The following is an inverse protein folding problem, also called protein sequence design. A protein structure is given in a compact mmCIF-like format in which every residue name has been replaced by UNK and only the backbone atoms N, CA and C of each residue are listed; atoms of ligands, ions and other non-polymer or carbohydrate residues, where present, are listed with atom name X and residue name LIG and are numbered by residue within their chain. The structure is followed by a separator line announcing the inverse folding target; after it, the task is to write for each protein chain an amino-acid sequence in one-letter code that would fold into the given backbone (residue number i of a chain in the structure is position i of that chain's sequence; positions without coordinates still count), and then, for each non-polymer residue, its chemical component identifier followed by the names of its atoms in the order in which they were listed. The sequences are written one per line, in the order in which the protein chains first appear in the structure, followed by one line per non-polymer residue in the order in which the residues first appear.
data_IF_337222564520
#
_entry.id   IF_337222564520
#
_cell.length_a   1.000
_cell.length_b   1.000
_cell.length_c   1.000
_cell.angle_alpha   90.00
_cell.angle_beta   90.00
_cell.angle_gamma   90.00
#
_symmetry.space_group_name_H-M   'P 1'
#
loop_
_entity.id
_entity.type
_entity.pdbx_description
1 polymer ?
#
# COMPACT_ATOMS: atom_id res chain seq x y z
N UNK A 1 -26.02 -7.01 -7.58
CA UNK A 1 -24.13 -7.82 -8.49
C UNK A 1 -23.40 -6.21 -7.71
N UNK A 2 -23.06 -6.29 -6.60
CA UNK A 2 -22.77 -4.72 -5.64
C UNK A 2 -21.65 -4.88 -4.44
N UNK A 3 -21.82 -6.11 -4.13
CA UNK A 3 -21.28 -6.74 -2.77
C UNK A 3 -19.90 -7.19 -2.62
N UNK A 4 -18.99 -6.70 -3.27
CA UNK A 4 -17.52 -7.38 -3.33
C UNK A 4 -16.64 -6.33 -2.90
N UNK A 5 -17.04 -4.72 -3.37
CA UNK A 5 -16.49 -3.63 -3.30
C UNK A 5 -16.62 -2.63 -1.78
N UNK A 6 -17.67 -3.10 -1.21
CA UNK A 6 -17.88 -2.52 -0.06
C UNK A 6 -18.08 -4.44 0.84
N UNK A 7 -17.53 -5.07 0.84
CA UNK A 7 -17.22 -6.29 1.45
C UNK A 7 -16.33 -6.00 2.46
N UNK A 8 -14.89 -5.56 1.63
CA UNK A 8 -13.62 -5.18 2.54
C UNK A 8 -13.64 -4.45 3.44
N UNK A 9 -14.75 -3.47 3.75
CA UNK A 9 -15.21 -2.27 5.05
C UNK A 9 -16.27 -1.59 5.14
N UNK A 10 -17.43 -2.90 5.71
CA UNK A 10 -18.54 -2.29 5.78
C UNK A 10 -18.53 -1.91 7.50
N UNK A 11 -18.69 -0.46 7.85
CA UNK A 11 -18.86 -0.29 9.29
C UNK A 11 -19.47 0.94 9.35
N UNK A 12 -20.90 0.98 8.68
CA UNK A 12 -21.76 2.43 9.36
C UNK A 12 -22.48 1.37 10.37
N UNK A 13 -23.42 1.69 11.10
CA UNK A 13 -24.85 1.40 11.72
C UNK A 13 -26.16 1.96 10.57
N UNK A 14 -26.67 0.50 10.08
CA UNK A 14 -27.78 0.57 9.37
C UNK A 14 -28.83 0.14 10.69
N UNK A 15 -29.82 1.15 10.30
CA UNK A 15 -31.49 0.47 11.00
C UNK A 15 -31.74 -1.28 10.26
N UNK A 16 -32.80 -1.69 11.67
CA UNK A 16 -33.01 -3.12 11.42
C UNK A 16 -34.12 -3.14 9.95
N UNK A 17 -34.25 -4.18 9.17
CA UNK A 17 -35.34 -4.67 8.56
C UNK A 17 -34.92 -6.00 8.47
N UNK A 18 -36.28 -6.98 7.90
CA UNK A 18 -36.53 -7.91 8.58
C UNK A 18 -35.83 -9.41 7.69
N UNK A 19 -35.42 -10.51 8.70
CA UNK A 19 -34.87 -11.21 7.93
C UNK A 19 -36.13 -12.44 7.22
N UNK A 20 -35.42 -12.96 6.17
CA UNK A 20 -35.75 -14.21 5.26
C UNK A 20 -35.09 -15.61 5.17
N UNK A 21 -35.32 -16.39 6.03
CA UNK A 21 -34.60 -18.07 5.80
C UNK A 21 -34.38 -18.98 4.84
N UNK A 22 -33.37 -19.79 4.30
CA UNK A 22 -32.51 -20.66 4.84
C UNK A 22 -31.63 -20.92 3.21
N UNK A 23 -30.43 -21.79 3.37
CA UNK A 23 -30.43 -23.29 3.85
C UNK A 23 -29.12 -23.73 3.85
N UNK A 24 -28.58 -24.52 4.67
CA UNK A 24 -27.37 -26.04 4.87
C UNK A 24 -26.16 -25.34 3.80
N UNK A 25 -25.22 -25.60 5.06
CA UNK A 25 -23.53 -25.87 4.68
C UNK A 25 -23.46 -26.37 6.11
N UNK A 26 -22.15 -27.43 5.59
CA UNK A 26 -21.80 -28.54 7.12
C UNK A 26 -20.87 -27.49 8.14
N UNK A 27 -20.78 -28.27 9.00
CA UNK A 27 -20.35 -27.35 10.68
C UNK A 27 -19.05 -26.20 10.95
N UNK A 28 -18.95 -25.42 10.63
CA UNK A 28 -17.65 -24.83 11.16
C UNK A 28 -17.09 -25.12 12.04
N UNK A 29 -15.72 -25.03 12.01
CA UNK A 29 -14.48 -24.89 13.29
C UNK A 29 -15.13 -23.61 14.18
N UNK A 30 -15.21 -23.57 15.56
CA UNK A 30 -15.46 -22.97 16.10
C UNK A 30 -14.69 -21.21 15.95
N UNK A 31 -15.33 -20.32 15.41
CA UNK A 31 -14.76 -18.87 15.32
C UNK A 31 -14.85 -18.40 16.59
N UNK A 32 -13.32 -18.27 16.88
CA UNK A 32 -13.18 -17.25 18.35
C UNK A 32 -14.34 -15.96 18.08
N UNK A 33 -14.54 -15.56 19.41
CA UNK A 33 -15.87 -14.43 19.15
C UNK A 33 -15.60 -12.92 19.31
N UNK A 34 -16.40 -12.05 19.16
CA UNK A 34 -16.71 -10.51 18.69
C UNK A 34 -16.19 -9.91 19.91
N UNK A 35 -14.85 -10.57 20.39
CA UNK A 35 -14.53 -10.05 22.02
C UNK A 35 -13.15 -10.13 21.71
N UNK A 36 -12.81 -10.72 20.83
CA UNK A 36 -11.32 -11.80 21.37
C UNK A 36 -10.19 -9.88 20.94
N UNK A 37 -9.41 -10.10 21.23
CA UNK A 37 -7.64 -9.24 21.03
C UNK A 37 -7.35 -10.17 19.99
N UNK A 38 -6.65 -9.54 18.47
CA UNK A 38 -6.73 -10.44 17.40
C UNK A 38 -5.30 -10.91 17.82
N UNK A 39 -4.70 -12.14 18.21
CA UNK A 39 -2.89 -12.63 18.88
C UNK A 39 -2.18 -13.34 17.80
N UNK A 40 -1.24 -12.31 17.50
CA UNK A 40 -0.54 -12.65 16.72
C UNK A 40 0.30 -14.06 16.36
N UNK A 41 0.80 -15.05 15.05
CA UNK A 41 1.09 -16.27 15.07
C UNK A 41 2.97 -16.06 16.24
N UNK A 42 3.04 -17.15 16.74
CA UNK A 42 4.32 -17.02 17.20
C UNK A 42 5.40 -17.55 16.01
N UNK A 43 6.40 -17.15 15.93
CA UNK A 43 7.11 -16.60 15.07
C UNK A 43 8.29 -18.44 14.97
N UNK A 44 8.73 -18.64 14.17
CA UNK A 44 9.63 -19.77 13.97
C UNK A 44 10.82 -19.11 14.07
N UNK A 45 12.01 -20.42 14.52
CA UNK A 45 13.68 -20.10 14.69
C UNK A 45 14.09 -19.53 13.45
N UNK A 46 13.34 -20.26 12.29
CA UNK A 46 13.56 -20.16 11.05
C UNK A 46 13.51 -18.19 10.42
N UNK A 47 12.07 -18.23 10.46
CA UNK A 47 11.85 -16.68 10.30
C UNK A 47 12.56 -15.54 11.25
N UNK A 48 12.31 -15.83 12.32
CA UNK A 48 13.49 -14.95 13.24
C UNK A 48 14.63 -14.35 12.85
N UNK A 49 15.33 -15.52 12.65
CA UNK A 49 16.88 -15.42 11.86
C UNK A 49 16.77 -14.52 10.55
N UNK A 50 15.94 -14.86 9.74
CA UNK A 50 15.94 -14.30 8.37
C UNK A 50 15.84 -12.67 8.14
N UNK A 51 14.63 -12.36 9.59
CA UNK A 51 14.63 -10.95 9.96
C UNK A 51 15.47 -10.13 10.23
N UNK A 52 16.26 -10.76 10.95
CA UNK A 52 17.44 -10.36 11.85
C UNK A 52 18.74 -9.79 10.69
N UNK A 53 18.89 -10.62 9.60
CA UNK A 53 19.67 -10.55 8.72
C UNK A 53 19.12 -9.26 7.61
N UNK A 54 18.30 -8.82 7.87
CA UNK A 54 17.51 -7.61 6.83
C UNK A 54 18.22 -6.20 7.70
N UNK A 55 18.52 -5.50 6.06
CA UNK A 55 18.41 -4.06 6.63
C UNK A 55 17.85 -3.52 7.64
N UNK A 56 18.36 -2.44 8.55
CA UNK A 56 17.66 -1.98 9.30
C UNK A 56 16.61 -0.67 8.49
N UNK A 57 17.20 -0.19 7.33
CA UNK A 57 16.23 0.78 6.70
C UNK A 57 15.28 0.24 6.00
N UNK A 58 15.21 -0.87 5.40
CA UNK A 58 14.33 -1.49 4.96
C UNK A 58 13.12 -2.01 5.62
N UNK A 59 11.73 -1.78 5.13
CA UNK A 59 10.40 -2.14 5.53
C UNK A 59 9.83 -2.64 4.56
N UNK A 60 9.55 -4.00 5.24
CA UNK A 60 8.69 -4.83 4.11
C UNK A 60 7.34 -5.07 4.90
N UNK A 61 6.26 -4.94 4.17
CA UNK A 61 4.83 -4.69 4.63
C UNK A 61 3.85 -5.51 3.60
N UNK A 62 2.59 -5.41 3.85
CA UNK A 62 1.16 -5.69 3.58
C UNK A 62 0.35 -4.51 3.04
N UNK A 63 -0.41 -4.46 1.43
CA UNK A 63 -1.42 -2.94 1.12
C UNK A 63 -2.42 -2.94 2.12
N UNK A 64 -2.92 -3.83 3.34
CA UNK A 64 -4.08 -4.10 4.16
C UNK A 64 -3.51 -5.41 5.19
N UNK A 65 -4.67 -5.30 6.17
CA UNK A 65 -4.55 -6.02 7.29
C UNK A 65 -5.58 -6.83 7.36
N UNK A 66 -6.81 -7.41 7.09
CA UNK A 66 -7.78 -7.70 7.03
C UNK A 66 -8.22 -9.43 6.77
N UNK A 67 -7.52 -9.96 6.30
CA UNK A 67 -7.95 -11.36 5.48
C UNK A 67 -7.79 -12.44 6.58
N UNK A 68 -8.82 -12.88 6.54
CA UNK A 68 -8.90 -14.43 7.16
C UNK A 68 -7.81 -15.44 7.28
N UNK A 69 -7.64 -15.48 5.44
CA UNK A 69 -6.58 -16.50 4.65
C UNK A 69 -4.95 -16.25 5.80
N UNK A 70 -4.59 -15.61 6.19
CA UNK A 70 -3.89 -15.21 7.00
C UNK A 70 -3.65 -15.60 8.12
N UNK A 71 -4.39 -16.52 8.58
CA UNK A 71 -4.28 -17.79 10.04
C UNK A 71 -3.16 -18.45 9.71
N UNK A 72 -2.59 -18.76 10.97
CA UNK A 72 -1.39 -19.58 11.04
C UNK A 72 -0.01 -19.00 10.17
N UNK A 73 -0.02 -17.94 9.31
CA UNK A 73 0.81 -17.38 8.94
C UNK A 73 1.35 -15.90 9.68
N UNK A 74 0.08 -14.94 10.10
CA UNK A 74 0.10 -13.71 10.84
C UNK A 74 -0.47 -13.83 11.97
N UNK A 75 -2.35 -14.50 12.05
CA UNK A 75 -2.92 -14.65 13.17
C UNK A 75 -2.75 -16.06 14.02
N UNK A 76 -3.10 -16.05 15.48
CA UNK A 76 -2.94 -17.62 16.42
C UNK A 76 -3.80 -18.78 15.64
N UNK A 77 -5.33 -18.14 14.19
CA UNK A 77 -6.01 -18.68 14.41
C UNK A 77 -6.97 -17.94 13.51
N UNK A 78 -8.04 -18.33 13.09
CA UNK A 78 -9.21 -18.03 12.66
C UNK A 78 -10.05 -16.84 13.15
N UNK A 79 -9.48 -15.77 12.66
CA UNK A 79 -10.39 -14.52 12.73
C UNK A 79 -11.38 -14.01 11.72
N UNK A 80 -12.86 -13.68 12.17
CA UNK A 80 -13.60 -13.14 10.88
C UNK A 80 -13.00 -11.31 10.79
N UNK A 81 -13.07 -11.30 9.30
CA UNK A 81 -12.36 -9.88 8.73
C UNK A 81 -12.47 -9.03 9.73
N UNK A 82 -14.15 -8.89 9.91
CA UNK A 82 -14.42 -7.64 11.06
C UNK A 82 -13.85 -7.09 12.07
N UNK A 83 -13.25 -8.46 12.42
CA UNK A 83 -12.33 -8.39 13.67
C UNK A 83 -11.03 -7.96 13.55
N UNK A 84 -10.36 -8.49 12.37
CA UNK A 84 -9.18 -8.21 11.75
C UNK A 84 -9.05 -6.94 11.35
N UNK A 85 -10.15 -6.56 10.80
CA UNK A 85 -10.07 -4.67 10.61
C UNK A 85 -10.29 -3.79 11.60
N UNK A 86 -10.15 -3.90 12.70
CA UNK A 86 -10.73 -3.22 14.22
C UNK A 86 -9.59 -3.56 14.75
N UNK A 87 -9.03 -4.80 14.74
CA UNK A 87 -7.71 -4.86 15.92
C UNK A 87 -6.50 -5.91 15.44
N UNK A 88 -6.50 -6.12 14.33
CA UNK A 88 -5.48 -6.93 13.85
C UNK A 88 -3.83 -6.17 13.25
N UNK A 89 -4.06 -5.16 13.35
CA UNK A 89 -2.83 -4.29 12.93
C UNK A 89 -2.13 -4.88 14.48
N UNK A 90 -2.55 -4.65 15.53
CA UNK A 90 -1.39 -4.97 17.08
C UNK A 90 -1.00 -6.42 16.71
N UNK A 91 -1.76 -7.27 16.20
CA UNK A 91 -0.78 -8.28 15.68
C UNK A 91 0.20 -8.40 14.60
N UNK A 92 -0.65 -7.87 13.39
CA UNK A 92 0.45 -7.71 12.25
C UNK A 92 1.61 -7.58 12.26
N UNK A 93 1.90 -5.63 13.62
CA UNK A 93 2.87 -5.29 13.89
C UNK A 93 3.76 -5.88 14.85
N UNK A 94 3.39 -7.43 14.63
CA UNK A 94 4.49 -8.01 15.68
C UNK A 94 5.34 -9.03 14.93
N UNK A 95 4.84 -9.49 13.54
CA UNK A 95 4.96 -10.54 12.68
C UNK A 95 6.30 -9.67 12.70
N UNK A 96 7.68 -10.49 12.48
CA UNK A 96 9.30 -9.69 12.33
C UNK A 96 9.49 -9.70 10.79
N UNK A 97 8.46 -9.42 10.04
CA UNK A 97 9.23 -9.74 8.88
C UNK A 97 8.45 -8.03 8.18
N UNK A 98 7.49 -7.74 9.14
CA UNK A 98 6.24 -6.87 8.67
C UNK A 98 6.23 -5.46 9.70
N UNK A 99 7.42 -4.28 9.22
CA UNK A 99 7.81 -3.33 9.90
C UNK A 99 7.24 -1.98 9.67
N UNK A 100 5.94 -2.57 8.16
CA UNK A 100 5.30 -1.27 7.39
C UNK A 100 3.59 -1.62 6.79
N UNK A 101 2.98 -1.01 6.65
CA UNK A 101 1.56 -1.22 6.25
C UNK A 101 1.07 -0.19 5.08
N UNK A 102 0.59 -0.54 4.15
CA UNK A 102 0.08 0.49 3.34
C UNK A 102 -1.42 1.30 4.28
N UNK A 103 -2.13 2.15 4.13
CA UNK A 103 -3.14 2.84 4.67
C UNK A 103 -3.92 2.73 3.74
N UNK A 104 -4.23 2.18 2.77
CA UNK A 104 -5.74 2.55 1.35
C UNK A 104 -7.03 3.02 1.29
N UNK A 105 -7.54 2.58 2.68
CA UNK A 105 -8.54 3.12 2.74
C UNK A 105 -9.28 4.56 2.62
N UNK A 106 -7.96 5.66 2.50
CA UNK A 106 -8.07 6.21 2.81
C UNK A 106 -8.55 7.40 1.71
N UNK A 107 -8.06 6.63 0.16
CA UNK A 107 -7.80 7.04 -0.92
C UNK A 107 -9.84 6.94 -1.19
N UNK A 108 -10.55 6.15 -0.72
CA UNK A 108 -12.18 6.15 -0.37
C UNK A 108 -12.93 7.56 -0.36
N UNK A 109 -12.29 7.34 1.56
CA UNK A 109 -12.57 8.45 2.48
C UNK A 109 -11.94 9.11 3.29
N UNK A 110 -11.17 10.46 3.05
CA UNK A 110 -10.02 11.08 3.75
C UNK A 110 -10.38 10.82 5.92
N UNK A 111 -8.96 9.79 6.20
CA UNK A 111 -9.16 9.53 7.39
C UNK A 111 -8.54 10.57 8.40
N UNK A 112 -9.21 10.77 9.43
CA UNK A 112 -9.14 12.24 10.16
C UNK A 112 -8.00 11.97 11.11
N UNK A 113 -7.11 13.05 12.04
CA UNK A 113 -5.91 12.62 12.70
C UNK A 113 -6.55 11.87 13.81
N UNK A 114 -7.89 11.75 14.26
CA UNK A 114 -7.53 10.76 15.35
C UNK A 114 -7.72 9.09 14.90
N UNK A 115 -8.38 8.93 14.08
CA UNK A 115 -8.22 7.46 13.40
C UNK A 115 -6.49 7.24 13.16
N UNK A 116 -6.10 8.39 12.28
CA UNK A 116 -4.48 8.23 12.54
C UNK A 116 -4.06 7.79 13.47
N UNK A 117 -3.92 8.46 14.57
CA UNK A 117 -3.57 8.58 16.22
C UNK A 117 -3.85 6.99 16.93
N UNK A 118 -5.07 6.68 16.29
CA UNK A 118 -5.69 5.29 16.92
C UNK A 118 -4.42 4.31 16.07
N UNK A 119 -4.52 4.28 14.70
CA UNK A 119 -2.94 3.61 14.31
C UNK A 119 -1.51 3.24 14.88
N UNK A 120 -1.63 4.46 14.91
CA UNK A 120 0.06 5.00 15.63
C UNK A 120 0.33 4.07 16.76
N UNK A 121 -1.17 4.31 17.63
CA UNK A 121 -0.90 3.53 19.41
C UNK A 121 -1.09 2.36 19.18
N UNK A 122 -1.63 1.56 17.60
CA UNK A 122 -1.22 -0.06 17.65
C UNK A 122 -0.06 -0.86 17.12
N UNK A 123 0.68 0.33 17.35
CA UNK A 123 2.18 -0.20 16.38
C UNK A 123 3.46 -0.43 17.09
N UNK A 124 4.18 -1.11 17.11
CA UNK A 124 5.90 -0.17 17.44
C UNK A 124 6.36 0.82 17.16
N UNK A 125 7.49 1.80 17.96
CA UNK A 125 7.97 2.84 17.94
C UNK A 125 8.37 3.01 16.31
N UNK A 126 9.27 2.03 15.92
CA UNK A 126 9.96 1.68 14.68
C UNK A 126 9.15 1.58 13.25
N UNK A 127 7.94 1.16 13.63
CA UNK A 127 7.23 1.12 12.85
C UNK A 127 6.78 2.18 11.66
N UNK A 128 6.68 1.70 10.52
CA UNK A 128 6.33 2.85 9.45
C UNK A 128 5.49 2.84 8.81
N UNK A 129 4.16 4.05 8.29
CA UNK A 129 3.41 3.72 7.50
C UNK A 129 3.35 3.97 6.02
N UNK A 130 2.67 3.36 5.42
CA UNK A 130 2.64 4.22 4.31
C UNK A 130 1.30 4.61 3.26
N UNK A 131 1.44 5.86 3.44
CA UNK A 131 -0.32 6.08 3.80
C UNK A 131 -0.72 6.75 1.77
N UNK A 132 -1.85 6.27 1.87
CA UNK A 132 -2.40 6.57 -0.20
C UNK A 132 -3.13 7.85 0.19
N UNK A 133 -3.00 8.49 -0.66
CA UNK A 133 -4.04 9.71 -0.78
C UNK A 133 -5.18 9.48 -1.33
N UNK A 134 -6.02 10.21 -0.92
CA UNK A 134 -7.35 10.58 -1.06
C UNK A 134 -7.91 10.64 -2.62
N UNK A 135 -8.85 10.15 -3.52
CA UNK A 135 -9.00 10.08 -4.56
C UNK A 135 -9.42 11.23 -4.99
N UNK A 136 -9.95 11.84 -3.86
CA UNK A 136 -10.68 13.11 -3.88
C UNK A 136 -9.24 14.70 -4.87
N UNK A 137 -7.86 14.25 -4.65
CA UNK A 137 -6.98 14.86 -4.94
C UNK A 137 -6.06 14.12 -5.91
N UNK A 138 -6.57 12.63 -6.44
CA UNK A 138 -5.49 12.42 -6.91
C UNK A 138 -6.15 11.31 -8.25
N UNK A 139 -7.19 11.91 -8.60
CA UNK A 139 -8.56 11.19 -9.62
C UNK A 139 -9.05 12.37 -10.11
N UNK A 140 -8.60 12.24 -11.84
CA UNK A 140 -9.16 13.34 -12.74
C UNK A 140 -10.51 13.17 -12.37
N UNK A 141 -11.10 12.24 -12.02
CA UNK A 141 -12.62 11.95 -12.25
C UNK A 141 -13.27 11.56 -11.47
N UNK A 142 -14.71 12.20 -11.07
CA UNK A 142 -15.54 11.44 -10.02
C UNK A 142 -16.00 10.18 -10.59
N UNK A 143 -15.86 9.44 -9.56
CA UNK A 143 -16.35 7.95 -9.93
C UNK A 143 -17.38 7.32 -9.15
N UNK A 144 -18.23 6.81 -9.97
CA UNK A 144 -19.40 6.21 -9.81
C UNK A 144 -19.35 4.96 -8.75
N UNK A 145 -20.28 4.12 -8.10
CA UNK A 145 -20.25 2.92 -7.41
C UNK A 145 -19.37 1.92 -8.30
N UNK A 146 -19.56 2.09 -9.67
CA UNK A 146 -18.89 0.73 -10.89
C UNK A 146 -17.58 1.37 -11.03
N UNK A 147 -16.84 2.68 -10.70
CA UNK A 147 -15.75 2.68 -10.77
C UNK A 147 -16.22 3.79 -12.09
N UNK A 148 -17.07 3.65 -12.81
CA UNK A 148 -16.94 4.52 -13.64
C UNK A 148 -17.00 6.23 -13.92
N UNK A 149 -16.05 6.91 -14.99
CA UNK A 149 -15.87 8.25 -14.53
C UNK A 149 -16.90 9.04 -14.78
N UNK A 150 -17.74 10.02 -13.97
CA UNK A 150 -18.94 10.35 -14.68
C UNK A 150 -18.86 11.93 -14.60
N UNK A 151 -18.09 12.54 -14.05
CA UNK A 151 -17.14 14.03 -14.45
C UNK A 151 -16.21 14.55 -14.00
N UNK A 152 -15.70 15.18 -14.64
CA UNK A 152 -14.19 15.74 -14.34
C UNK A 152 -14.12 16.26 -12.70
N UNK A 153 -13.42 15.74 -12.11
CA UNK A 153 -13.29 16.47 -10.51
C UNK A 153 -12.63 17.83 -10.53
N UNK A 154 -13.24 18.51 -10.25
CA UNK A 154 -12.84 20.41 -9.76
C UNK A 154 -11.89 20.51 -9.33
N UNK A 155 -11.38 19.55 -7.72
CA UNK A 155 -10.23 19.79 -6.56
C UNK A 155 -9.18 18.46 -7.27
N UNK A 156 -9.19 18.02 -8.46
CA UNK A 156 -8.05 17.33 -8.37
C UNK A 156 -6.77 17.93 -8.63
N UNK A 157 -5.93 17.77 -7.92
CA UNK A 157 -4.36 18.18 -7.84
C UNK A 157 -4.49 19.72 -7.01
N UNK A 158 -5.44 20.03 -5.99
CA UNK A 158 -5.76 21.12 -5.26
C UNK A 158 -4.93 20.98 -4.15
N UNK A 159 -3.93 21.82 -4.07
CA UNK A 159 -3.11 21.84 -2.97
C UNK A 159 -3.85 21.89 -1.53
N UNK A 160 -4.56 22.82 -1.43
CA UNK A 160 -5.67 23.07 0.09
C UNK A 160 -6.10 21.75 0.33
N UNK A 161 -6.64 21.17 -0.59
CA UNK A 161 -7.03 19.85 -0.36
C UNK A 161 -6.27 18.84 0.11
N UNK A 162 -4.86 18.86 -0.91
CA UNK A 162 -4.22 17.54 -0.30
C UNK A 162 -3.71 18.01 0.70
N UNK A 163 -3.58 19.49 1.61
CA UNK A 163 -2.82 19.62 2.75
C UNK A 163 -3.95 18.96 3.65
N UNK A 164 -5.33 19.92 3.81
CA UNK A 164 -6.53 19.60 4.80
C UNK A 164 -6.50 18.15 4.93
N UNK A 165 -7.08 17.57 3.78
CA UNK A 165 -7.64 16.11 4.05
C UNK A 165 -7.05 15.26 3.78
N UNK A 166 -5.32 15.46 3.66
CA UNK A 166 -4.41 14.18 3.86
C UNK A 166 -3.05 14.46 4.49
N UNK A 167 -2.48 15.24 4.11
CA UNK A 167 -0.93 15.56 4.72
C UNK A 167 -1.06 15.95 6.05
N UNK A 168 -1.78 16.89 6.18
CA UNK A 168 -1.59 17.82 7.75
C UNK A 168 -2.72 16.47 8.93
N UNK A 169 -3.25 15.93 8.27
CA UNK A 169 -4.73 14.91 9.51
C UNK A 169 -3.51 13.97 9.76
N UNK A 170 -2.48 13.22 8.63
CA UNK A 170 -1.29 11.97 8.76
C UNK A 170 -0.44 13.00 9.59
N UNK A 171 0.18 13.78 9.41
CA UNK A 171 1.34 14.06 10.04
C UNK A 171 0.72 14.26 12.00
N UNK A 172 -0.22 14.86 12.30
CA UNK A 172 -0.90 14.93 13.30
C UNK A 172 -1.20 13.86 13.77
N UNK A 173 -1.89 12.68 13.59
CA UNK A 173 -2.15 11.39 14.24
C UNK A 173 -0.87 10.10 13.80
N UNK A 174 -0.11 10.14 13.10
CA UNK A 174 0.90 9.11 12.85
C UNK A 174 1.93 9.67 13.27
N UNK A 175 2.35 11.15 13.45
CA UNK A 175 3.98 11.85 13.53
C UNK A 175 4.95 11.14 12.75
N UNK A 176 5.80 10.57 13.70
CA UNK A 176 7.30 9.94 13.36
C UNK A 176 6.76 8.88 12.62
N UNK A 177 5.90 8.34 12.86
CA UNK A 177 5.59 7.24 12.30
C UNK A 177 4.98 6.70 10.91
N UNK A 178 5.13 8.20 10.32
CA UNK A 178 5.38 8.12 8.65
C UNK A 178 6.07 7.73 7.99
N UNK A 179 6.28 6.92 6.97
CA UNK A 179 7.43 6.64 6.35
C UNK A 179 7.06 7.04 4.89
N UNK A 180 6.28 7.06 4.21
CA UNK A 180 5.40 7.65 3.00
C UNK A 180 4.07 8.38 2.80
N UNK A 181 3.97 9.39 1.88
CA UNK A 181 2.55 9.97 1.81
C UNK A 181 2.79 9.71 0.08
N UNK A 182 1.95 8.52 -0.14
CA UNK A 182 1.79 8.52 -1.65
C UNK A 182 0.29 9.05 -2.34
N UNK A 183 1.28 10.07 -3.39
CA UNK A 183 0.34 10.84 -4.46
C UNK A 183 -0.29 9.92 -5.44
N UNK A 184 -1.17 8.59 -5.10
CA UNK A 184 -0.95 7.43 -6.41
C UNK A 184 -2.53 8.09 -7.46
N UNK A 185 -1.52 8.97 -8.37
CA UNK A 185 -2.88 9.21 -9.40
C UNK A 185 -3.02 8.28 -10.39
N UNK A 186 -4.63 7.86 -10.56
CA UNK A 186 -5.38 7.33 -10.99
C UNK A 186 -5.29 7.50 -12.31
N UNK A 187 -5.43 6.34 -13.16
CA UNK A 187 -5.82 6.77 -14.88
C UNK A 187 -5.65 8.12 -15.55
N UNK A 188 -4.61 8.94 -15.73
CA UNK A 188 -5.42 10.01 -16.12
C UNK A 188 -5.84 10.26 -17.55
N UNK A 189 -6.78 11.50 -18.03
CA UNK A 189 -8.00 11.36 -19.19
C UNK A 189 -7.33 11.82 -20.01
N UNK A 190 -7.26 11.27 -21.24
CA UNK A 190 -6.55 11.14 -22.37
C UNK A 190 -6.06 12.80 -22.97
N UNK A 191 -7.01 14.04 -22.43
CA UNK A 191 -7.03 15.05 -22.81
C UNK A 191 -6.00 15.93 -22.07
N UNK A 192 -5.69 15.40 -20.65
CA UNK A 192 -4.95 16.05 -19.27
C UNK A 192 -3.38 15.45 -19.88
N UNK A 193 -3.39 13.97 -20.70
CA UNK A 193 -2.50 13.31 -20.28
C UNK A 193 -1.41 13.75 -21.77
N UNK A 194 -2.55 14.71 -22.66
CA UNK A 194 -1.66 15.09 -23.56
C UNK A 194 -1.11 16.77 -24.08
N UNK A 195 -1.76 17.09 -22.73
CA UNK A 195 -0.70 18.08 -22.53
C UNK A 195 0.09 17.59 -20.76
N UNK A 196 1.57 17.28 -21.12
CA UNK A 196 1.97 16.23 -20.24
C UNK A 196 2.40 17.66 -19.68
N UNK A 197 3.09 19.01 -19.94
CA UNK A 197 4.06 19.88 -19.52
C UNK A 197 3.15 20.47 -18.47
N UNK A 198 1.61 20.40 -18.57
CA UNK A 198 1.15 20.99 -17.53
C UNK A 198 0.24 20.49 -16.51
N UNK A 199 0.59 19.04 -16.87
CA UNK A 199 -0.07 18.15 -15.95
C UNK A 199 0.88 18.04 -14.88
N UNK A 200 2.57 18.06 -15.54
CA UNK A 200 3.71 17.79 -14.43
C UNK A 200 3.42 19.28 -13.43
N UNK A 201 3.43 20.38 -13.84
CA UNK A 201 3.67 21.46 -13.77
C UNK A 201 2.80 21.97 -12.59
N UNK A 202 1.20 21.12 -12.41
CA UNK A 202 0.17 21.17 -11.62
C UNK A 202 0.70 20.09 -10.46
N UNK A 203 1.38 19.11 -10.57
CA UNK A 203 1.40 18.08 -9.57
C UNK A 203 2.55 18.51 -9.07
N UNK A 204 3.85 19.04 -9.59
CA UNK A 204 4.67 19.94 -8.70
C UNK A 204 4.12 21.01 -7.48
N UNK A 205 3.11 21.74 -8.36
CA UNK A 205 2.59 23.27 -7.46
C UNK A 205 2.05 22.35 -6.82
N UNK A 206 1.09 21.39 -6.75
CA UNK A 206 0.84 20.63 -5.62
C UNK A 206 1.65 19.98 -4.06
N UNK A 207 2.49 19.91 -4.70
CA UNK A 207 3.90 18.99 -3.90
C UNK A 207 4.66 19.92 -3.11
N UNK A 208 4.84 21.25 -4.03
CA UNK A 208 5.44 22.53 -3.70
C UNK A 208 4.79 23.05 -2.21
N UNK A 209 3.53 22.66 -2.46
CA UNK A 209 2.48 23.64 -1.52
C UNK A 209 2.53 22.79 0.37
N UNK A 210 3.04 21.09 0.02
CA UNK A 210 3.34 20.33 1.25
C UNK A 210 4.33 21.20 2.39
N UNK A 211 4.16 20.59 3.63
CA UNK A 211 4.90 21.11 4.80
C UNK A 211 6.28 20.60 4.48
N UNK A 212 7.49 20.65 5.03
CA UNK A 212 8.41 20.45 5.40
C UNK A 212 8.21 18.94 6.54
N UNK A 213 7.94 18.03 5.98
CA UNK A 213 7.67 16.71 6.86
C UNK A 213 8.92 16.64 7.94
N UNK A 214 10.10 16.76 7.77
CA UNK A 214 11.32 15.91 8.57
C UNK A 214 11.10 16.99 9.78
N UNK A 215 10.81 18.23 10.53
CA UNK A 215 10.48 17.91 11.95
C UNK A 215 9.45 17.22 12.78
N UNK A 216 8.42 16.80 11.66
CA UNK A 216 7.34 16.18 13.04
C UNK A 216 7.67 14.40 12.34
N UNK A 217 8.29 13.92 11.06
CA UNK A 217 8.38 12.84 10.70
C UNK A 217 9.64 12.30 9.92
N UNK A 218 10.70 12.30 10.67
CA UNK A 218 11.80 12.52 9.89
C UNK A 218 12.80 11.34 8.84
N UNK A 219 11.64 10.28 9.21
CA UNK A 219 11.56 9.29 7.85
C UNK A 219 10.61 8.86 6.48
N UNK A 220 9.99 10.29 6.37
CA UNK A 220 8.75 10.50 5.53
C UNK A 220 9.11 11.01 4.74
N UNK A 221 8.74 10.86 3.52
CA UNK A 221 8.96 11.41 2.25
C UNK A 221 7.49 11.50 1.42
N UNK A 222 7.42 12.92 0.57
CA UNK A 222 6.38 12.59 -0.23
C UNK A 222 6.95 11.82 -1.37
N UNK A 223 5.63 10.93 -1.87
CA UNK A 223 6.33 9.92 -2.86
C UNK A 223 4.57 10.14 -4.38
N UNK A 224 5.45 10.21 -5.75
CA UNK A 224 4.20 10.13 -6.61
C UNK A 224 4.23 9.11 -7.39
N UNK A 225 2.94 8.47 -7.21
CA UNK A 225 2.90 6.38 -8.27
C UNK A 225 1.77 7.08 -9.26
N UNK A 226 2.47 6.94 -10.46
CA UNK A 226 1.37 7.27 -11.86
C UNK A 226 0.99 5.79 -12.41
N UNK A 227 -0.25 5.52 -12.66
CA UNK A 227 -0.67 4.32 -13.70
C UNK A 227 -0.41 4.65 -15.36
N UNK A 228 -0.02 5.75 -15.68
CA UNK A 228 0.14 6.24 -17.19
C UNK A 228 1.50 6.54 -17.34
N UNK A 229 2.04 5.11 -18.27
CA UNK A 229 3.91 5.24 -18.75
C UNK A 229 4.59 6.12 -19.63
N UNK A 230 3.54 6.95 -20.31
CA UNK A 230 4.02 8.22 -20.81
C UNK A 230 4.70 9.57 -19.67
N UNK A 231 4.39 8.81 -18.67
CA UNK A 231 4.88 10.13 -17.53
C UNK A 231 6.39 9.56 -16.74
N UNK A 232 6.57 8.67 -17.05
CA UNK A 232 8.39 7.85 -16.72
C UNK A 232 8.86 9.06 -17.86
N UNK A 233 9.24 10.43 -17.93
CA UNK A 233 10.18 11.26 -18.64
C UNK A 233 10.84 12.29 -17.73
N UNK A 234 12.07 12.96 -18.43
CA UNK A 234 12.95 13.29 -17.27
C UNK A 234 12.22 14.38 -17.16
N UNK A 235 11.78 15.34 -17.51
CA UNK A 235 10.58 16.37 -17.09
C UNK A 235 10.06 16.32 -15.54
N UNK A 236 9.26 14.58 -15.53
CA UNK A 236 8.20 14.62 -14.19
C UNK A 236 9.60 14.12 -13.51
N UNK A 237 10.82 13.50 -13.87
CA UNK A 237 11.68 13.03 -12.62
C UNK A 237 12.55 14.68 -11.75
N UNK A 238 12.83 15.47 -13.17
CA UNK A 238 13.14 16.85 -12.79
C UNK A 238 12.33 17.46 -12.05
N UNK A 239 11.47 17.59 -12.21
CA UNK A 239 9.93 18.00 -11.23
C UNK A 239 10.01 17.46 -9.57
N UNK A 240 10.62 15.82 -9.60
CA UNK A 240 10.23 15.38 -8.53
C UNK A 240 10.97 15.96 -7.49
N UNK A 241 12.65 16.06 -8.34
CA UNK A 241 13.75 16.43 -7.80
C UNK A 241 13.26 17.90 -6.90
N UNK A 242 12.85 18.90 -7.94
CA UNK A 242 12.66 20.05 -7.55
C UNK A 242 11.64 20.04 -6.42
N UNK A 243 10.93 19.55 -6.39
CA UNK A 243 10.16 19.86 -4.82
C UNK A 243 10.29 18.15 -3.62
N UNK A 244 11.61 18.30 -4.06
CA UNK A 244 12.10 17.39 -2.40
C UNK A 244 11.31 16.12 -2.63
N UNK A 245 10.32 15.47 -3.50
CA UNK A 245 9.55 14.22 -3.62
C UNK A 245 10.15 13.11 -4.55
N UNK A 246 9.84 11.89 -4.13
CA UNK A 246 10.51 10.47 -4.99
C UNK A 246 9.44 10.05 -5.73
N UNK A 247 9.48 8.96 -6.41
CA UNK A 247 8.74 8.51 -7.86
C UNK A 247 8.69 7.25 -6.74
N UNK A 248 7.17 6.62 -6.44
CA UNK A 248 6.50 5.27 -5.86
C UNK A 248 7.07 4.31 -7.25
N UNK A 249 7.82 3.19 -6.95
CA UNK A 249 7.49 2.41 -8.21
C UNK A 249 6.35 1.58 -8.05
N UNK A 250 5.42 1.77 -8.61
CA UNK A 250 4.38 0.86 -8.42
C UNK A 250 4.58 -0.54 -9.43
N UNK A 251 4.34 -2.02 -9.14
CA UNK A 251 4.16 -2.60 -9.69
C UNK A 251 2.84 -3.05 -9.76
N UNK A 252 2.55 -3.11 -11.05
CA UNK A 252 1.20 -3.08 -11.90
C UNK A 252 0.97 -3.64 -13.22
N UNK A 253 0.08 -4.74 -13.76
CA UNK A 253 0.21 -4.79 -14.70
C UNK A 253 -0.12 -3.75 -16.01
N UNK A 254 -0.04 -2.48 -15.79
CA UNK A 254 -0.80 -1.40 -16.45
C UNK A 254 0.77 -0.46 -16.21
N UNK A 255 1.65 -0.83 -15.68
CA UNK A 255 2.90 0.01 -15.61
C UNK A 255 4.05 -1.10 -16.27
N UNK A 256 5.52 -0.60 -16.80
CA UNK A 256 6.33 -1.13 -17.35
C UNK A 256 6.97 -1.87 -16.32
N UNK A 257 7.99 -3.37 -16.65
CA UNK A 257 8.30 -3.93 -15.47
C UNK A 257 9.56 -3.55 -14.97
N UNK A 258 10.35 -3.64 -13.74
CA UNK A 258 11.14 -2.61 -12.76
C UNK A 258 12.00 -2.63 -13.49
N UNK A 259 13.16 -3.25 -14.66
CA UNK A 259 13.73 -2.55 -15.17
C UNK A 259 13.59 -1.28 -15.87
N UNK A 260 12.60 -1.40 -16.96
CA UNK A 260 11.78 -0.22 -17.25
C UNK A 260 11.92 1.33 -16.49
N UNK A 261 11.45 1.08 -15.21
CA UNK A 261 10.94 1.83 -14.57
C UNK A 261 12.35 2.47 -13.53
N UNK A 262 13.58 1.67 -13.64
CA UNK A 262 14.84 2.32 -13.11
C UNK A 262 15.52 3.41 -13.63
N UNK A 263 15.01 4.18 -15.04
CA UNK A 263 16.12 5.31 -15.37
C UNK A 263 15.15 5.90 -14.32
N UNK A 264 13.99 5.82 -14.17
CA UNK A 264 13.20 6.87 -13.43
C UNK A 264 13.85 7.35 -12.02
N UNK A 265 14.13 5.81 -11.51
CA UNK A 265 15.00 5.69 -10.00
C UNK A 265 16.33 6.39 -9.75
N UNK A 266 17.33 6.47 -10.93
CA UNK A 266 18.38 6.89 -11.23
C UNK A 266 18.34 7.88 -11.05
N UNK A 267 17.11 8.83 -12.11
CA UNK A 267 17.42 10.20 -11.98
C UNK A 267 16.68 10.90 -10.59
N UNK A 268 15.81 10.42 -9.54
CA UNK A 268 16.04 10.46 -8.91
C UNK A 268 17.26 10.05 -7.53
N UNK A 269 18.26 9.31 -7.50
CA UNK A 269 19.24 8.84 -7.05
C UNK A 269 20.39 10.01 -6.47
N UNK A 270 20.64 10.39 -4.84
CA UNK A 270 20.02 9.64 -4.19
C UNK A 270 19.02 9.77 -3.68
N UNK A 271 18.09 8.54 -3.27
CA UNK A 271 16.89 8.59 -2.32
C UNK A 271 16.33 7.72 -2.15
N UNK A 272 14.92 7.62 -0.71
CA UNK A 272 14.63 6.41 -0.44
C UNK A 272 13.84 5.60 -1.48
N UNK A 273 13.96 4.40 -1.75
CA UNK A 273 12.98 3.49 -1.97
C UNK A 273 11.71 3.49 -1.70
N UNK A 274 10.28 3.90 -2.19
CA UNK A 274 9.12 3.47 -2.21
C UNK A 274 8.47 3.13 -3.17
N UNK A 275 8.47 1.40 -2.99
CA UNK A 275 7.59 0.65 -4.12
C UNK A 275 6.13 -0.15 -3.38
N UNK A 276 5.41 -0.21 -4.69
CA UNK A 276 4.17 -1.03 -4.12
C UNK A 276 3.60 -2.02 -4.80
N UNK A 277 3.73 -3.45 -4.37
CA UNK A 277 3.63 -4.43 -5.51
C UNK A 277 1.65 -4.67 -5.19
N UNK A 278 1.25 -3.82 -6.05
CA UNK A 278 -0.05 -3.74 -6.30
C UNK A 278 -0.90 -5.31 -6.75
N UNK A 279 -0.73 -5.43 -8.37
CA UNK A 279 -1.27 -6.50 -8.99
C UNK A 279 0.09 -7.33 -9.58
N UNK A 280 -0.10 -8.72 -10.20
CA UNK A 280 0.78 -9.32 -10.93
C UNK A 280 0.13 -8.94 -12.79
N UNK A 281 1.39 -9.36 -13.46
CA UNK A 281 1.50 -8.67 -14.99
C UNK A 281 0.32 -9.70 -15.62
N UNK A 282 0.30 -10.70 -15.08
CA UNK A 282 -0.28 -11.73 -15.68
C UNK A 282 -2.13 -11.93 -15.95
N UNK A 283 -2.60 -10.51 -14.71
CA UNK A 283 -3.46 -10.60 -14.69
C UNK A 283 -4.47 -8.98 -15.87
N UNK A 284 -3.32 -8.86 -16.45
CA UNK A 284 -3.86 -7.59 -17.48
C UNK A 284 -3.93 -6.52 -16.74
N UNK A 285 -4.19 -5.43 -17.44
CA UNK A 285 -4.37 -3.90 -17.03
C UNK A 285 -5.66 -4.24 -15.98
N UNK A 286 -6.74 -4.69 -16.20
CA UNK A 286 -7.84 -4.84 -15.19
C UNK A 286 -8.58 -5.90 -14.78
N UNK A 287 -7.57 -6.62 -14.71
CA UNK A 287 -7.82 -8.28 -13.81
C UNK A 287 -7.71 -7.90 -12.20
N UNK A 288 -8.07 -7.11 -11.84
CA UNK A 288 -7.88 -7.08 -10.19
C UNK A 288 -8.96 -8.01 -9.61
N UNK A 289 -10.35 -7.79 -10.15
CA UNK A 289 -11.37 -9.23 -9.82
C UNK A 289 -11.02 -10.26 -9.79
N UNK A 290 -10.82 -10.38 -11.20
CA UNK A 290 -9.89 -12.07 -11.71
C UNK A 290 -9.07 -12.38 -10.75
N UNK A 291 -7.99 -11.55 -10.20
CA UNK A 291 -7.10 -11.83 -9.64
C UNK A 291 -7.57 -12.06 -7.95
N UNK A 292 -8.40 -11.39 -7.77
CA UNK A 292 -9.01 -11.76 -5.95
C UNK A 292 -9.88 -13.07 -6.24
N UNK A 293 -10.61 -13.06 -7.40
CA UNK A 293 -11.38 -14.62 -7.11
C UNK A 293 -10.37 -15.78 -7.27
N UNK A 294 -9.50 -15.46 -8.28
CA UNK A 294 -8.48 -16.63 -8.30
C UNK A 294 -7.52 -17.53 -7.04
N UNK A 295 -7.00 -15.83 -5.94
CA UNK A 295 -6.38 -16.17 -5.11
C UNK A 295 -6.91 -15.98 -3.69
N UNK A 296 -8.03 -16.18 -3.30
CA UNK A 296 -8.88 -16.01 -2.57
C UNK A 296 -8.83 -17.69 -2.38
N UNK A 297 -8.59 -17.96 -0.34
CA UNK A 297 -8.78 -17.20 0.49
C UNK A 297 -7.07 -16.07 0.79
N UNK A 298 -6.18 -16.24 -0.18
CA UNK A 298 -4.94 -15.63 0.49
C UNK A 298 -4.36 -16.23 1.11
N UNK A 299 -3.94 -17.29 1.63
CA UNK A 299 -3.25 -18.20 2.22
C UNK A 299 -2.53 -19.15 1.72
N UNK A 300 -1.69 -19.15 0.17
CA UNK A 300 -0.83 -19.72 -0.58
C UNK A 300 -0.47 -18.84 -1.59
N UNK A 301 1.19 -19.03 -1.86
CA UNK A 301 1.34 -18.28 -3.10
C UNK A 301 0.50 -19.45 -4.24
N UNK A 302 -0.08 -18.36 -5.63
CA UNK A 302 -0.85 -18.94 -5.91
C UNK A 302 0.22 -19.13 -8.11
N UNK A 303 0.60 -17.96 -8.01
CA UNK A 303 1.35 -17.42 -9.16
C UNK A 303 2.82 -16.64 -8.60
N UNK A 304 3.73 -17.22 -8.44
CA UNK A 304 4.99 -17.12 -8.40
C UNK A 304 5.53 -16.16 -9.44
N UNK A 305 6.12 -14.82 -9.23
CA UNK A 305 6.66 -14.08 -9.54
C UNK A 305 8.38 -13.95 -9.44
N UNK A 306 9.38 -14.77 -9.73
CA UNK A 306 10.32 -15.23 -9.40
C UNK A 306 11.60 -13.46 -9.82
N UNK A 307 11.53 -13.68 -11.10
CA UNK A 307 11.90 -12.27 -11.68
C UNK A 307 11.68 -10.96 -11.15
N UNK A 308 9.93 -10.78 -10.62
CA UNK A 308 9.78 -9.41 -10.53
C UNK A 308 10.39 -9.34 -8.77
N UNK A 309 10.35 -10.83 -8.09
CA UNK A 309 11.01 -10.97 -6.82
C UNK A 309 12.87 -10.56 -6.60
N UNK A 310 13.23 -10.86 -7.69
CA UNK A 310 14.97 -10.70 -7.72
C UNK A 310 15.28 -9.51 -8.66
N UNK A 311 14.84 -8.77 -9.20
CA UNK A 311 14.47 -7.61 -9.79
C UNK A 311 14.42 -6.47 -8.48
N UNK A 312 13.72 -6.48 -7.63
CA UNK A 312 13.15 -6.17 -6.79
C UNK A 312 13.62 -6.06 -5.20
N UNK A 313 14.28 -7.33 -4.99
CA UNK A 313 15.84 -7.33 -4.49
C UNK A 313 16.23 -6.86 -4.35
N UNK A 314 16.82 -6.71 -5.67
CA UNK A 314 18.60 -5.84 -6.54
C UNK A 314 18.05 -4.42 -6.45
N UNK A 315 17.24 -3.79 -6.85
CA UNK A 315 16.92 -2.06 -5.91
C UNK A 315 17.01 -2.30 -4.57
N UNK A 316 15.95 -3.21 -3.81
CA UNK A 316 15.83 -2.76 -2.44
C UNK A 316 17.64 -2.87 -1.71
N UNK A 317 18.92 -4.14 -2.19
CA UNK A 317 19.76 -3.88 -1.39
C UNK A 317 20.73 -2.79 -2.36
N UNK A 318 20.77 -2.83 -3.33
CA UNK A 318 21.26 -1.45 -3.96
C UNK A 318 20.72 0.23 -2.96
N UNK A 319 19.37 0.28 -3.04
CA UNK A 319 19.18 1.41 -1.62
C UNK A 319 19.24 1.19 -0.08
N UNK A 320 19.30 0.37 0.41
CA UNK A 320 19.68 -0.13 1.97
C UNK A 320 21.02 -0.05 2.05
N UNK A 321 21.84 -0.65 1.16
CA UNK A 321 23.12 -0.84 1.08
C UNK A 321 23.81 0.60 0.95
N UNK A 322 23.26 1.74 0.16
CA UNK A 322 23.73 3.39 0.13
C UNK A 322 23.51 4.10 1.48
N UNK A 323 22.44 3.19 3.07
CA UNK A 323 21.99 3.55 3.76
C UNK A 323 20.52 4.69 3.79
N UNK A 324 19.75 4.22 2.21
CA UNK A 324 18.32 4.92 2.25
C UNK A 324 16.92 4.39 2.41
N UNK A 325 16.62 4.88 3.07
CA UNK A 325 15.40 4.03 3.19
C UNK A 325 14.51 3.17 2.34
N UNK A 326 13.65 2.20 2.54
CA UNK A 326 12.92 1.55 1.51
C UNK A 326 11.55 0.93 1.94
N UNK A 327 10.66 1.73 1.88
CA UNK A 327 9.60 1.28 1.92
C UNK A 327 8.71 0.38 1.05
N UNK A 328 8.51 -0.73 1.09
CA UNK A 328 7.87 -2.03 0.18
C UNK A 328 6.73 -2.49 0.56
N UNK A 329 4.93 -2.02 -0.23
CA UNK A 329 4.19 -2.72 0.04
C UNK A 329 3.76 -3.87 -0.61
N UNK A 330 3.53 -5.13 -0.74
CA UNK A 330 3.01 -6.42 -1.32
C UNK A 330 1.59 -6.71 -0.70
N UNK A 331 0.40 -6.36 -1.79
CA UNK A 331 -0.89 -6.55 -2.19
C UNK A 331 -0.83 -8.41 -2.52
N UNK A 332 -2.24 -9.13 -1.48
CA UNK A 332 -2.29 -10.12 -2.05
C UNK A 332 -2.57 -10.79 -3.55
N UNK A 333 -3.06 -9.39 -4.43
CA UNK A 333 -2.92 -9.94 -6.22
C UNK A 333 -1.26 -9.73 -6.50
N UNK A 334 -0.33 -9.70 -5.82
CA UNK A 334 0.90 -9.91 -6.60
C UNK A 334 1.34 -11.27 -6.86
N UNK A 335 1.00 -12.07 -5.69
CA UNK A 335 1.23 -13.63 -6.32
C UNK A 335 0.22 -14.71 -5.53
N UNK A 336 -0.93 -14.40 -4.62
CA UNK A 336 -1.54 -14.95 -3.83
C UNK A 336 -1.77 -14.76 -2.48
N UNK A 337 -0.90 -14.72 -2.09
CA UNK A 337 -0.42 -14.70 -0.26
C UNK A 337 -0.11 -13.15 0.00
N UNK A 338 0.29 -11.88 0.56
CA UNK A 338 1.21 -11.24 0.90
C UNK A 338 2.57 -11.05 1.83
N UNK A 339 1.83 -12.04 2.65
CA UNK A 339 3.10 -12.23 4.03
C UNK A 339 3.76 -13.41 3.43
N UNK A 340 3.46 -14.91 2.57
CA UNK A 340 4.27 -15.56 1.94
C UNK A 340 5.22 -14.89 0.92
N UNK A 341 4.59 -13.81 -0.02
CA UNK A 341 5.28 -12.98 -0.76
C UNK A 341 6.49 -12.55 -0.24
N UNK A 342 6.11 -11.99 0.84
CA UNK A 342 7.45 -10.83 1.28
C UNK A 342 8.41 -12.01 2.43
N UNK A 343 7.56 -13.32 3.00
CA UNK A 343 8.94 -13.96 3.24
C UNK A 343 9.74 -14.54 2.62
N UNK A 344 9.27 -14.73 0.76
CA UNK A 344 10.16 -15.44 -0.11
C UNK A 344 10.84 -13.74 -0.57
N UNK A 345 10.75 -12.74 -0.74
CA UNK A 345 11.02 -11.56 -1.04
C UNK A 345 12.24 -11.36 -0.16
N UNK A 346 12.14 -11.54 1.29
CA UNK A 346 12.67 -11.42 2.04
C UNK A 346 14.18 -12.38 2.42
N UNK A 347 13.93 -13.88 1.68
CA UNK A 347 14.96 -14.12 1.11
C UNK A 347 15.90 -14.12 -0.06
N UNK A 348 15.34 -13.78 -0.82
CA UNK A 348 15.84 -12.88 -2.47
C UNK A 348 16.89 -11.85 -1.72
N UNK A 349 16.07 -10.93 -1.10
CA UNK A 349 17.23 -9.92 -0.43
C UNK A 349 18.36 -10.36 0.44
N UNK A 350 18.41 -11.31 1.54
CA UNK A 350 19.67 -12.02 1.71
C UNK A 350 20.44 -12.59 1.41
N UNK A 351 19.83 -13.34 0.08
CA UNK A 351 20.88 -13.95 -0.52
C UNK A 351 21.47 -13.11 -2.12
N UNK A 352 20.80 -12.15 -1.87
CA UNK A 352 21.37 -10.78 -2.86
C UNK A 352 22.61 -10.46 -1.99
N UNK A 353 22.26 -10.17 -0.75
CA UNK A 353 23.45 -9.34 0.44
C UNK A 353 24.30 -9.99 0.34
N UNK A 354 24.52 -11.73 0.53
CA UNK A 354 25.65 -12.57 0.64
C UNK A 354 26.63 -12.86 -0.69
N UNK A 355 26.24 -11.92 -1.74
CA UNK A 355 27.27 -11.86 -3.14
C UNK A 355 27.41 -11.25 -3.61
#
# INVERSE_FOLDING_TARGET
MADVQDSLFSDLPELPRPTEKAVDAPAPSPKKSRGATVKPVTPDAALLALAAELPSPLRLGTSSWSYPGWAGLVWDGDYAESVLSKSGLSALAQHPLLRTVSLDRNFYRALTASQYARYAAMVPDDFRFVVKAPSLVTDATVRDESGRGTQANPVFLSHEIALQEFVQPALDGLGHRIGALVFQLSPIPAHLLADQPMLIARIGAMLAAMPDLKPTAPDAVLAVEVRDPQLLCPAFADMLRSVGATFCMGLHAKMPPIEDQLPMLRALWPGPLVCRWNLHRRHGRFGYEDAEKLYGPFDKVLDPDPETRAALARVIAGTTGAGQNAFVTVSNNAEGCAPLTIASLAQDIVDRMSR
#
